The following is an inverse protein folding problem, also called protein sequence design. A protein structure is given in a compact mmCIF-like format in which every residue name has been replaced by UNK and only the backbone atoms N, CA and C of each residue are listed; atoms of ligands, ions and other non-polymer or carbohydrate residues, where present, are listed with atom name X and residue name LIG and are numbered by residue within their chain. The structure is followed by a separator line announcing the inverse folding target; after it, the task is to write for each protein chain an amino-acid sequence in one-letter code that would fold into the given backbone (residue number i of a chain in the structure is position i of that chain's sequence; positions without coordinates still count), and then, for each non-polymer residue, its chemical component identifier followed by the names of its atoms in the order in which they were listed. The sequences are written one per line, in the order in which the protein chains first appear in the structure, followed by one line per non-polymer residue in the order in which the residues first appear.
data_IF_428807526061
#
_entry.id   IF_428807526061
#
_cell.length_a   1.000
_cell.length_b   1.000
_cell.length_c   1.000
_cell.angle_alpha   90.00
_cell.angle_beta   90.00
_cell.angle_gamma   90.00
#
_symmetry.space_group_name_H-M   'P 1'
#
loop_
_entity.id
_entity.type
_entity.pdbx_description
1 polymer ?
#
# COMPACT_ATOMS: atom_id res chain seq x y z
N UNK A 1 -23.24 -28.92 0.17
CA UNK A 1 -22.96 -28.29 -1.11
C UNK A 1 -23.58 -27.00 -1.40
N UNK A 2 -24.70 -26.86 -0.78
CA UNK A 2 -25.37 -25.46 -0.23
C UNK A 2 -24.69 -24.76 0.64
N UNK A 3 -24.09 -24.86 1.63
CA UNK A 3 -23.87 -24.07 2.74
C UNK A 3 -22.11 -23.41 2.11
N UNK A 4 -21.57 -24.39 1.58
CA UNK A 4 -20.44 -23.98 0.81
C UNK A 4 -20.87 -22.99 -0.39
N UNK A 5 -22.21 -23.24 -1.46
CA UNK A 5 -22.05 -22.23 -2.48
C UNK A 5 -22.70 -20.56 -1.57
N UNK A 6 -23.15 -20.68 -1.05
CA UNK A 6 -23.65 -19.58 -0.15
C UNK A 6 -22.65 -18.48 0.43
N UNK A 7 -21.47 -19.53 1.51
CA UNK A 7 -20.56 -19.49 1.53
C UNK A 7 -19.46 -18.55 0.63
N UNK A 8 -19.52 -19.11 -0.50
CA UNK A 8 -18.75 -18.58 -1.81
C UNK A 8 -19.37 -17.40 -1.97
N UNK A 9 -20.22 -17.15 -2.63
CA UNK A 9 -21.35 -16.00 -2.85
C UNK A 9 -21.36 -15.06 -1.66
N UNK A 10 -21.13 -15.02 -0.27
CA UNK A 10 -20.65 -13.84 0.51
C UNK A 10 -19.45 -13.76 0.26
N UNK A 11 -18.28 -14.24 -0.06
CA UNK A 11 -17.01 -13.74 -0.12
C UNK A 11 -16.80 -13.22 -1.27
N UNK A 12 -17.32 -13.44 -2.35
CA UNK A 12 -17.16 -12.99 -3.96
C UNK A 12 -18.22 -11.12 -3.79
N UNK A 13 -19.41 -11.33 -2.74
CA UNK A 13 -20.11 -10.14 -2.60
C UNK A 13 -19.28 -8.92 -1.62
N UNK A 14 -18.71 -9.78 -0.75
CA UNK A 14 -17.19 -8.86 -0.23
C UNK A 14 -16.32 -8.49 -0.74
N UNK A 15 -15.81 -9.29 -1.18
CA UNK A 15 -14.23 -8.80 -2.60
C UNK A 15 -14.93 -7.66 -3.28
N UNK A 16 -15.99 -7.63 -3.85
CA UNK A 16 -16.68 -6.82 -4.83
C UNK A 16 -17.18 -5.44 -3.96
N UNK A 17 -17.35 -5.90 -3.02
CA UNK A 17 -17.53 -4.28 -1.66
C UNK A 17 -16.23 -3.68 -1.96
N UNK A 18 -15.22 -4.35 -1.32
CA UNK A 18 -13.63 -3.63 -1.17
C UNK A 18 -13.04 -3.34 -2.65
N UNK A 19 -13.81 -4.01 -3.40
CA UNK A 19 -12.95 -3.59 -4.83
C UNK A 19 -13.35 -2.07 -5.14
N UNK A 20 -14.77 -2.38 -5.26
CA UNK A 20 -16.05 -0.66 -5.47
C UNK A 20 -15.34 0.25 -4.49
N UNK A 21 -14.72 0.08 -3.20
CA UNK A 21 -14.67 1.25 -1.79
C UNK A 21 -12.96 1.38 -2.41
N UNK A 22 -12.29 0.92 -2.85
CA UNK A 22 -10.87 1.30 -2.66
C UNK A 22 -10.12 0.51 -4.25
N UNK A 23 -10.90 1.06 -4.92
CA UNK A 23 -10.10 1.16 -6.38
C UNK A 23 -8.65 1.82 -7.08
N UNK A 24 -8.77 3.01 -6.66
CA UNK A 24 -7.32 3.50 -6.70
C UNK A 24 -6.26 2.79 -5.77
N UNK A 25 -6.58 2.72 -4.98
CA UNK A 25 -5.53 2.02 -4.00
C UNK A 25 -4.98 0.59 -4.23
N UNK A 26 -5.86 -0.24 -4.86
CA UNK A 26 -5.83 -1.56 -5.28
C UNK A 26 -5.04 -1.31 -6.52
N UNK A 27 -5.46 -0.58 -7.64
CA UNK A 27 -4.36 -0.16 -8.64
C UNK A 27 -3.23 -0.28 -8.32
N UNK A 28 -2.45 0.94 -7.15
CA UNK A 28 -1.39 1.63 -6.82
C UNK A 28 -0.84 0.04 -6.23
N UNK A 29 -1.64 -0.43 -5.39
CA UNK A 29 -0.94 -1.54 -4.64
C UNK A 29 -0.59 -3.11 -5.68
N UNK A 30 -1.14 -3.07 -7.02
CA UNK A 30 -1.14 -3.72 -7.88
C UNK A 30 0.32 -3.49 -8.71
N UNK A 31 0.20 -2.16 -9.00
CA UNK A 31 1.71 -1.22 -9.19
C UNK A 31 2.55 -1.74 -8.54
N UNK A 32 2.32 -1.22 -7.81
CA UNK A 32 3.82 -1.23 -6.27
C UNK A 32 4.29 -2.99 -6.12
N UNK A 33 3.49 -3.95 -6.19
CA UNK A 33 3.65 -5.15 -6.15
C UNK A 33 4.65 -5.37 -7.59
N UNK A 34 4.47 -4.94 -8.90
CA UNK A 34 5.02 -5.18 -10.04
C UNK A 34 6.05 -4.54 -10.21
N UNK A 35 5.76 -3.25 -9.58
CA UNK A 35 7.29 -3.07 -9.75
C UNK A 35 8.48 -3.52 -8.74
N UNK A 36 8.08 -4.16 -7.64
CA UNK A 36 9.00 -4.32 -6.63
C UNK A 36 9.49 -5.62 -7.05
N UNK A 37 8.87 -6.68 -7.69
CA UNK A 37 9.20 -7.50 -8.42
C UNK A 37 10.27 -7.28 -10.01
N UNK A 38 9.81 -6.36 -11.04
CA UNK A 38 10.16 -5.75 -12.00
C UNK A 38 11.75 -5.99 -11.97
N UNK A 39 12.70 -6.25 -12.73
CA UNK A 39 13.90 -5.92 -13.20
C UNK A 39 13.92 -4.77 -14.22
N UNK A 40 14.23 -3.50 -13.42
CA UNK A 40 14.44 -2.36 -13.90
C UNK A 40 15.42 -2.24 -15.16
N UNK A 41 15.33 -1.65 -16.44
CA UNK A 41 16.15 -1.39 -17.59
C UNK A 41 17.66 -0.16 -16.68
N UNK A 42 18.58 -0.96 -17.11
CA UNK A 42 19.78 0.54 -17.19
C UNK A 42 19.38 1.16 -17.76
N UNK A 43 19.55 2.47 -16.78
CA UNK A 43 18.77 4.15 -17.32
C UNK A 43 19.90 4.89 -17.28
N UNK A 44 20.05 6.14 -17.48
CA UNK A 44 21.42 7.22 -16.74
C UNK A 44 21.09 7.48 -15.73
N UNK A 45 19.37 7.56 -15.26
CA UNK A 45 18.44 8.00 -14.06
C UNK A 45 19.10 6.97 -12.77
N UNK A 46 19.26 5.64 -13.44
CA UNK A 46 20.05 4.70 -12.66
C UNK A 46 21.10 5.06 -12.14
N UNK A 47 22.36 5.56 -12.57
CA UNK A 47 23.33 6.27 -11.83
C UNK A 47 23.39 7.46 -10.80
N UNK A 48 22.18 7.89 -10.71
CA UNK A 48 21.88 8.53 -9.75
C UNK A 48 22.13 7.87 -8.19
N UNK A 49 23.25 8.27 -7.34
CA UNK A 49 23.47 7.44 -6.12
C UNK A 49 21.56 7.69 -5.35
N UNK A 50 21.14 6.69 -4.77
CA UNK A 50 19.93 6.82 -3.90
C UNK A 50 19.05 6.94 -4.47
N UNK A 51 18.65 6.93 -6.05
CA UNK A 51 17.42 7.47 -6.32
C UNK A 51 16.11 6.29 -6.18
N UNK A 52 16.70 5.17 -6.09
CA UNK A 52 15.63 4.19 -5.54
C UNK A 52 15.08 4.10 -4.78
N UNK A 53 15.97 5.10 -3.59
CA UNK A 53 15.52 5.03 -2.36
C UNK A 53 13.95 6.08 -2.50
N UNK A 54 14.09 7.17 -2.83
CA UNK A 54 13.01 8.01 -3.28
C UNK A 54 12.00 7.65 -3.91
N UNK A 55 11.79 6.60 -5.21
CA UNK A 55 11.24 5.73 -5.39
C UNK A 55 10.79 4.87 -4.81
N UNK A 56 10.75 4.33 -3.75
CA UNK A 56 10.48 3.74 -2.60
C UNK A 56 9.53 4.55 -1.99
N UNK A 57 10.00 5.74 -1.23
CA UNK A 57 9.33 6.88 -0.45
C UNK A 57 7.89 7.53 -1.18
N UNK A 58 8.04 7.76 -2.69
CA UNK A 58 6.76 7.72 -3.24
C UNK A 58 6.09 7.02 -3.82
N UNK A 59 6.33 5.44 -3.39
CA UNK A 59 5.33 4.45 -3.86
C UNK A 59 4.66 4.12 -2.64
N UNK A 60 5.57 3.73 -1.33
CA UNK A 60 4.57 3.98 -0.44
C UNK A 60 3.69 5.26 0.27
N UNK A 61 4.19 6.46 0.25
CA UNK A 61 3.48 6.89 0.10
C UNK A 61 1.92 7.71 -0.95
N UNK A 62 2.30 7.31 -2.16
CA UNK A 62 1.06 7.07 -2.82
C UNK A 62 0.51 6.14 -2.43
N UNK A 63 0.88 4.67 -2.24
CA UNK A 63 -0.12 3.72 -1.45
C UNK A 63 -0.76 4.34 -0.08
N UNK A 64 0.26 4.32 0.46
CA UNK A 64 -0.84 4.49 1.97
C UNK A 64 -1.30 5.71 2.10
N UNK A 65 -1.28 7.37 1.44
CA UNK A 65 -1.89 8.43 1.33
C UNK A 65 -3.55 7.87 0.54
N UNK A 66 -3.11 7.62 -0.81
CA UNK A 66 -4.30 7.21 -1.09
C UNK A 66 -5.49 6.41 -0.17
N UNK A 67 -4.72 5.16 0.83
CA UNK A 67 -5.42 3.96 1.23
C UNK A 67 -6.08 5.54 2.34
N UNK A 68 -5.65 6.09 3.15
CA UNK A 68 -5.74 7.19 3.93
C UNK A 68 -6.71 8.03 3.56
N UNK A 69 -6.99 8.57 2.03
CA UNK A 69 -7.89 9.33 1.08
C UNK A 69 -9.25 8.59 1.09
N UNK A 70 -9.05 7.11 0.48
CA UNK A 70 -10.22 6.66 0.51
C UNK A 70 -11.22 6.14 1.16
N UNK A 71 -9.70 5.85 2.65
CA UNK A 71 -10.79 4.93 4.16
C UNK A 71 -11.69 6.41 4.65
N UNK A 72 -11.13 7.61 4.84
CA UNK A 72 -11.81 9.15 5.18
C UNK A 72 -12.74 9.11 4.15
N UNK A 73 -12.71 9.45 2.87
CA UNK A 73 -14.17 9.21 1.84
C UNK A 73 -15.34 8.60 2.17
N UNK A 74 -14.88 7.04 2.26
CA UNK A 74 -15.80 6.11 2.35
C UNK A 74 -16.33 5.43 3.86
N UNK A 75 -15.95 6.57 4.57
CA UNK A 75 -16.43 6.36 6.26
C UNK A 75 -16.69 7.61 6.72
N UNK A 76 -16.76 8.31 5.81
CA UNK A 76 -17.01 9.90 6.45
C UNK A 76 -18.36 9.64 7.13
N UNK A 77 -19.53 9.14 6.73
CA UNK A 77 -21.04 8.96 7.40
C UNK A 77 -20.96 8.14 8.28
N UNK A 78 -19.94 7.05 8.73
CA UNK A 78 -20.30 5.71 9.37
C UNK A 78 -19.48 5.54 10.62
N UNK A 79 -19.08 7.12 10.99
CA UNK A 79 -18.41 6.93 12.26
C UNK A 79 -17.28 5.90 12.62
N UNK A 80 -16.66 5.34 11.39
CA UNK A 80 -15.70 4.21 11.46
C UNK A 80 -14.52 4.78 12.46
N UNK A 81 -14.04 4.05 13.40
CA UNK A 81 -12.89 3.82 14.76
C UNK A 81 -11.82 4.58 13.38
N UNK A 82 -10.77 5.42 13.91
CA UNK A 82 -9.55 5.81 13.41
C UNK A 82 -8.71 5.23 13.30
N UNK A 83 -8.74 4.11 14.29
CA UNK A 83 -7.90 2.71 14.14
C UNK A 83 -7.89 1.95 13.19
N UNK A 84 -8.45 1.94 12.48
CA UNK A 84 -8.78 1.50 11.25
C UNK A 84 -8.23 1.78 10.08
N UNK A 85 -8.26 3.30 10.30
CA UNK A 85 -7.26 3.80 8.78
C UNK A 85 -5.98 3.80 9.47
N UNK A 86 -5.32 3.53 10.87
CA UNK A 86 -3.96 3.51 11.17
C UNK A 86 -3.76 2.06 10.29
N UNK A 87 -4.63 0.96 11.15
CA UNK A 87 -4.12 -0.32 10.54
C UNK A 87 -3.89 -0.63 9.04
N UNK A 88 -5.08 -0.21 8.38
CA UNK A 88 -5.21 -0.50 6.81
C UNK A 88 -4.05 0.99 6.36
N UNK A 89 -3.95 1.89 6.47
CA UNK A 89 -3.26 2.61 5.75
C UNK A 89 -1.89 2.62 6.19
N UNK A 90 -1.34 2.24 7.22
CA UNK A 90 0.30 2.87 8.25
C UNK A 90 0.61 1.12 8.36
N UNK A 91 0.13 0.64 9.13
CA UNK A 91 0.58 -0.78 9.71
C UNK A 91 0.43 -1.85 8.57
N UNK A 92 -0.28 -2.14 7.94
CA UNK A 92 -0.75 -3.04 6.71
C UNK A 92 0.05 -2.99 5.66
N UNK A 93 0.69 -1.55 5.32
CA UNK A 93 1.83 -1.01 3.99
C UNK A 93 3.17 -1.13 4.56
N UNK A 94 3.78 -1.10 6.27
CA UNK A 94 4.70 -1.30 6.93
C UNK A 94 5.17 -2.70 6.87
N UNK A 95 4.31 -3.75 7.10
CA UNK A 95 4.16 -5.07 7.49
C UNK A 95 4.13 -5.31 5.60
N UNK A 96 3.46 -4.80 5.03
CA UNK A 96 3.38 -5.50 3.35
C UNK A 96 4.92 -5.17 3.06
N UNK A 97 6.10 -4.23 2.98
CA UNK A 97 7.19 -3.88 2.73
C UNK A 97 7.75 -4.66 3.40
N UNK A 98 8.04 -5.00 4.55
CA UNK A 98 9.14 -6.10 5.53
C UNK A 98 8.78 -7.43 4.35
N UNK A 99 7.54 -8.05 4.36
CA UNK A 99 6.93 -8.81 3.31
C UNK A 99 7.48 -8.93 1.58
N UNK A 100 7.18 -8.15 1.22
CA UNK A 100 8.21 -7.75 -0.18
C UNK A 100 9.95 -8.26 -0.43
N UNK A 101 10.36 -7.15 0.96
CA UNK A 101 11.82 -7.30 1.18
C UNK A 101 12.48 -9.03 1.07
N UNK A 102 11.79 -9.30 2.27
CA UNK A 102 12.07 -10.61 2.16
C UNK A 102 11.61 -11.64 1.28
N UNK A 103 10.46 -11.42 0.59
CA UNK A 103 10.30 -11.97 -1.16
C UNK A 103 11.41 -12.11 -1.68
N UNK A 104 11.76 -10.29 -2.16
CA UNK A 104 12.76 -10.55 -3.04
C UNK A 104 13.54 -11.23 -2.41
N UNK A 105 14.54 -11.15 -1.52
CA UNK A 105 15.77 -11.98 -0.92
C UNK A 105 15.80 -13.47 -1.19
N UNK A 106 14.29 -14.17 -0.76
CA UNK A 106 14.49 -15.38 -0.70
C UNK A 106 13.83 -15.98 -2.03
N UNK A 107 12.52 -15.25 -2.71
CA UNK A 107 11.83 -15.99 -4.15
C UNK A 107 12.36 -15.35 -5.23
N UNK A 108 13.21 -14.33 -4.78
CA UNK A 108 14.46 -14.21 -6.44
C UNK A 108 15.73 -14.16 -6.43
N UNK A 109 15.96 -14.31 -7.71
CA UNK A 109 17.65 -14.58 -7.93
C UNK A 109 18.14 -13.26 -8.53
N UNK A 110 17.86 -12.03 -8.74
CA UNK A 110 18.31 -10.95 -9.35
C UNK A 110 17.81 -9.68 -8.93
N UNK A 111 17.48 -10.01 -7.97
CA UNK A 111 16.96 -8.93 -6.51
C UNK A 111 17.46 -8.94 -5.40
N UNK A 112 18.09 -8.32 -4.54
CA UNK A 112 18.10 -8.67 -2.76
C UNK A 112 17.20 -7.72 -1.70
N UNK A 113 17.01 -8.24 -0.73
CA UNK A 113 15.90 -7.51 0.04
C UNK A 113 17.24 -6.58 0.60
N UNK A 114 16.71 -4.87 0.79
CA UNK A 114 17.70 -4.38 1.26
C UNK A 114 16.73 -3.43 2.42
N UNK A 115 17.22 -3.30 3.98
CA UNK A 115 16.74 -2.67 4.97
C UNK A 115 16.87 -1.17 4.33
N UNK A 116 17.76 -0.73 3.76
CA UNK A 116 17.20 0.86 3.47
C UNK A 116 16.05 0.78 2.44
N UNK A 117 16.01 -0.21 1.73
CA UNK A 117 14.10 0.31 1.33
C UNK A 117 13.35 -0.31 1.54
N UNK A 118 13.03 -0.69 2.94
CA UNK A 118 12.45 -1.42 4.17
C UNK A 118 12.21 0.02 4.62
N UNK A 119 13.18 0.77 5.00
CA UNK A 119 13.53 1.82 5.76
C UNK A 119 12.60 3.16 4.80
N UNK A 120 12.58 3.27 3.77
CA UNK A 120 12.54 4.01 2.46
C UNK A 120 11.11 4.24 2.25
N UNK A 121 10.53 2.79 2.49
CA UNK A 121 8.73 2.46 1.94
C UNK A 121 8.14 2.77 3.57
N UNK A 122 8.78 2.06 4.22
CA UNK A 122 8.23 3.08 5.82
C UNK A 122 8.36 4.37 5.97
N UNK A 123 9.49 5.31 5.61
CA UNK A 123 9.51 6.65 5.71
C UNK A 123 8.19 7.28 4.74
N UNK A 124 8.10 6.57 3.56
CA UNK A 124 7.06 6.91 3.02
C UNK A 124 5.66 7.07 3.57
N UNK A 125 5.25 5.52 4.47
CA UNK A 125 3.84 5.41 5.02
C UNK A 125 3.50 6.32 5.74
N UNK A 126 5.07 6.82 7.29
CA UNK A 126 5.11 7.51 7.82
C UNK A 126 4.68 8.94 7.34
N UNK A 127 5.00 9.70 6.21
CA UNK A 127 4.89 10.60 5.59
C UNK A 127 3.09 11.33 4.88
N UNK A 128 2.58 10.22 4.41
CA UNK A 128 1.43 9.82 4.21
C UNK A 128 0.44 9.83 5.32
N UNK A 129 0.62 8.69 6.42
CA UNK A 129 0.58 9.15 7.45
C UNK A 129 -0.12 10.41 8.35
N UNK A 130 0.90 11.54 8.02
CA UNK A 130 1.11 12.80 8.78
C UNK A 130 0.41 13.21 7.95
N UNK A 131 0.57 13.21 6.70
CA UNK A 131 -0.75 13.97 5.78
C UNK A 131 -1.90 13.96 5.51
N UNK A 132 -2.18 12.25 5.92
CA UNK A 132 -3.72 11.76 5.78
C UNK A 132 -4.34 12.16 7.89
N UNK A 133 -3.40 12.23 8.68
CA UNK A 133 -4.38 12.26 9.72
C UNK A 133 -4.01 14.32 10.10
N UNK A 134 -2.84 15.11 9.76
CA UNK A 134 -3.26 16.43 9.74
C UNK A 134 -3.77 17.31 9.02
N UNK A 135 -3.42 16.45 7.79
CA UNK A 135 -3.93 17.73 6.46
C UNK A 135 -5.49 16.98 5.73
N UNK A 136 -5.82 15.99 5.88
CA UNK A 136 -6.84 15.60 4.96
C UNK A 136 -7.85 15.07 5.91
N UNK A 137 -7.87 14.38 7.20
CA UNK A 137 -8.74 14.61 8.08
C UNK A 137 -9.39 15.46 8.17
N UNK A 138 -9.13 16.64 8.86
CA UNK A 138 -9.76 17.89 9.21
C UNK A 138 -10.36 18.57 7.86
N UNK A 139 -9.99 17.97 6.79
CA UNK A 139 -10.71 18.88 5.56
C UNK A 139 -12.21 17.66 5.09
N UNK A 140 -12.08 17.06 5.42
CA UNK A 140 -13.08 16.19 5.16
C UNK A 140 -13.60 15.38 6.32
N UNK A 141 -14.03 16.22 7.65
CA UNK A 141 -14.94 16.77 8.37
C UNK A 141 -16.10 17.22 7.88
#
# INVERSE_FOLDING_TARGET
MFCTFAHSSLIIWYMLYYIKKYPVSLFIILTVIYLSFFKPPSTEISKIPNIDKVVHICMYFGMSGMLWLEFLRAHRRDNAPLWHAWAGAFVCPVLFSGMVELLQEYCTTYRGGDWLDFAANTTGAVLASMVGYFILRPRMK
#
